data_IF_439985601190
#
_entry.id   IF_439985601190
#
_cell.length_a   1.000
_cell.length_b   1.000
_cell.length_c   1.000
_cell.angle_alpha   90.00
_cell.angle_beta   90.00
_cell.angle_gamma   90.00
#
_symmetry.space_group_name_H-M   'P 1'
#
loop_
_entity.id
_entity.type
_entity.pdbx_description
1 polymer ?
#
# COMPACT_ATOMS: atom_id res chain seq x y z
N UNK A 1 2.50 -46.59 52.62
CA UNK A 1 1.38 -45.90 51.65
C UNK A 1 1.13 -44.44 51.80
N UNK A 2 2.33 -44.20 51.20
CA UNK A 2 2.21 -42.20 51.00
C UNK A 2 1.60 -41.66 50.20
N UNK A 3 0.21 -41.13 50.24
CA UNK A 3 -0.05 -40.58 49.78
C UNK A 3 -0.40 -38.76 49.77
N UNK A 4 1.02 -38.62 50.08
CA UNK A 4 0.44 -37.24 50.52
C UNK A 4 1.62 -36.15 49.65
N UNK A 5 2.25 -36.67 48.39
CA UNK A 5 2.95 -35.25 47.98
C UNK A 5 2.73 -35.40 46.50
N UNK A 6 1.42 -35.20 45.85
CA UNK A 6 1.15 -34.47 44.65
C UNK A 6 -0.13 -33.66 44.51
N UNK A 7 0.18 -32.50 45.43
CA UNK A 7 -0.22 -31.43 45.57
C UNK A 7 0.01 -30.02 45.55
N UNK A 8 1.22 -29.86 44.82
CA UNK A 8 2.52 -28.31 44.92
C UNK A 8 2.29 -27.87 43.73
N UNK A 9 2.25 -28.73 42.28
CA UNK A 9 2.80 -28.24 41.23
C UNK A 9 1.88 -27.72 40.29
N UNK A 10 0.85 -27.52 40.40
CA UNK A 10 -0.48 -27.03 39.41
C UNK A 10 -1.02 -25.67 39.79
N UNK A 11 -0.70 -24.65 40.62
CA UNK A 11 -0.59 -23.51 40.61
C UNK A 11 0.37 -22.84 40.38
N UNK A 12 1.38 -22.80 39.94
CA UNK A 12 2.69 -21.60 39.40
C UNK A 12 2.65 -21.86 37.44
N UNK A 13 1.79 -22.87 36.99
CA UNK A 13 1.59 -22.37 35.84
C UNK A 13 0.25 -21.67 35.03
N UNK A 14 -0.64 -20.90 35.68
CA UNK A 14 -1.51 -19.80 35.09
C UNK A 14 -1.08 -18.47 35.40
N UNK A 15 0.59 -18.17 35.44
CA UNK A 15 0.75 -16.88 35.46
C UNK A 15 2.03 -16.49 34.45
N UNK A 16 2.44 -17.31 33.34
CA UNK A 16 2.75 -17.19 32.70
C UNK A 16 2.58 -16.71 31.09
N UNK A 17 0.96 -16.38 31.02
CA UNK A 17 0.47 -16.37 29.69
C UNK A 17 -0.41 -15.14 29.23
N UNK A 18 -0.17 -14.46 30.25
CA UNK A 18 -1.10 -13.25 30.39
C UNK A 18 -0.07 -11.46 29.92
N UNK A 19 1.42 -11.81 29.04
CA UNK A 19 2.04 -10.41 28.99
C UNK A 19 2.33 -10.38 27.51
N UNK A 20 1.71 -11.50 26.47
CA UNK A 20 2.62 -11.47 24.85
C UNK A 20 1.28 -11.15 24.15
N UNK A 21 0.13 -10.21 24.46
CA UNK A 21 -0.72 -9.04 23.93
C UNK A 21 0.04 -7.96 23.90
N UNK A 22 0.94 -7.52 22.86
CA UNK A 22 2.34 -6.98 22.05
C UNK A 22 1.45 -6.43 21.01
N UNK A 23 0.42 -5.63 21.12
CA UNK A 23 0.39 -4.23 20.59
C UNK A 23 1.20 -4.49 19.60
N UNK A 24 0.79 -5.02 18.25
CA UNK A 24 1.78 -4.71 17.41
C UNK A 24 0.58 -3.45 16.44
N UNK A 25 1.11 -1.91 17.16
CA UNK A 25 0.81 -0.89 17.11
C UNK A 25 1.65 -1.11 15.40
N UNK A 26 1.22 -1.28 14.29
CA UNK A 26 1.43 -0.90 12.57
C UNK A 26 1.67 0.59 13.25
N UNK A 27 3.02 1.26 12.96
CA UNK A 27 3.44 2.42 12.64
C UNK A 27 2.79 2.77 11.28
N UNK A 28 1.55 3.36 11.06
CA UNK A 28 1.01 4.06 9.84
C UNK A 28 2.12 4.88 9.70
N UNK A 29 3.53 4.99 8.53
CA UNK A 29 4.41 5.73 7.74
C UNK A 29 3.53 7.19 8.30
N UNK A 30 4.18 8.01 8.94
CA UNK A 30 3.79 9.32 9.35
C UNK A 30 3.79 10.42 8.13
N UNK A 31 4.73 9.84 7.21
CA UNK A 31 4.72 10.74 5.45
C UNK A 31 4.04 9.58 4.30
N UNK A 32 3.33 9.10 5.10
CA UNK A 32 2.20 8.43 3.39
C UNK A 32 1.19 9.58 2.76
N UNK A 33 2.49 9.91 1.46
CA UNK A 33 1.58 11.11 0.99
C UNK A 33 0.34 10.51 0.37
N UNK A 34 -0.90 11.28 0.61
CA UNK A 34 -2.22 11.24 -0.08
C UNK A 34 -2.38 10.95 -1.45
N UNK A 35 -3.49 10.89 -1.84
CA UNK A 35 -3.42 10.29 -3.38
C UNK A 35 -3.52 12.10 -3.92
N UNK A 36 -4.15 12.58 -3.22
CA UNK A 36 -4.39 14.27 -4.05
C UNK A 36 -3.19 15.11 -3.88
N UNK A 37 -2.69 15.11 -2.54
CA UNK A 37 -1.37 15.81 -3.01
C UNK A 37 -0.40 15.25 -3.78
N UNK A 38 0.04 14.08 -4.26
CA UNK A 38 0.27 12.93 -5.37
C UNK A 38 -0.15 14.19 -6.47
N UNK A 39 -1.32 13.71 -6.77
CA UNK A 39 -1.55 13.88 -7.93
C UNK A 39 -1.65 15.31 -8.70
N UNK A 40 -1.59 16.62 -7.56
CA UNK A 40 -1.09 17.81 -7.66
C UNK A 40 -0.04 17.99 -8.04
N UNK A 41 1.16 17.61 -7.70
CA UNK A 41 2.05 17.60 -7.35
C UNK A 41 2.41 16.76 -9.37
N UNK A 42 2.01 15.86 -9.49
CA UNK A 42 2.42 14.82 -10.77
C UNK A 42 1.71 16.19 -11.82
N UNK A 43 0.36 16.59 -11.70
CA UNK A 43 0.03 17.58 -12.57
C UNK A 43 0.99 18.76 -12.50
N UNK A 44 1.08 19.33 -11.54
CA UNK A 44 2.09 20.40 -11.58
C UNK A 44 4.37 20.78 -12.06
N UNK A 45 4.04 19.06 -12.34
CA UNK A 45 5.14 18.44 -12.99
C UNK A 45 5.35 18.59 -14.36
N UNK A 46 4.14 17.88 -14.74
CA UNK A 46 3.81 17.91 -15.96
C UNK A 46 3.92 18.89 -16.84
N UNK A 47 3.22 20.33 -15.82
CA UNK A 47 3.58 21.59 -16.79
C UNK A 47 4.69 22.54 -16.93
N UNK A 48 5.76 21.64 -16.05
CA UNK A 48 7.10 22.37 -16.09
C UNK A 48 7.72 21.66 -17.39
N UNK A 49 6.86 20.43 -18.20
CA UNK A 49 7.62 19.75 -19.20
C UNK A 49 9.25 19.53 -18.93
N UNK A 50 10.48 19.55 -20.21
CA UNK A 50 11.50 19.28 -19.38
C UNK A 50 12.12 20.08 -18.61
N UNK A 51 11.67 21.05 -17.94
CA UNK A 51 11.96 21.70 -16.52
C UNK A 51 11.98 20.63 -15.78
N UNK A 52 10.84 19.59 -15.42
CA UNK A 52 10.68 18.82 -14.89
C UNK A 52 11.69 17.58 -13.85
N UNK A 53 12.71 17.86 -14.98
CA UNK A 53 13.86 16.74 -14.74
C UNK A 53 14.63 17.20 -13.70
N UNK A 54 14.85 19.01 -13.51
CA UNK A 54 15.55 19.63 -12.20
C UNK A 54 14.68 19.80 -11.27
N UNK A 55 13.20 19.18 -10.96
CA UNK A 55 12.41 19.49 -9.77
C UNK A 55 12.66 18.58 -8.86
N UNK A 56 13.05 19.59 -7.64
CA UNK A 56 13.01 18.30 -6.81
C UNK A 56 12.23 17.56 -5.90
N UNK A 57 10.84 18.28 -6.57
CA UNK A 57 9.77 17.11 -6.28
C UNK A 57 9.86 16.05 -7.28
N UNK A 58 10.97 15.60 -8.09
CA UNK A 58 10.55 14.42 -9.02
C UNK A 58 10.82 12.90 -8.26
N UNK A 59 11.97 13.31 -7.84
CA UNK A 59 12.55 11.78 -7.30
C UNK A 59 12.09 11.31 -6.21
N UNK A 60 11.55 12.17 -5.59
CA UNK A 60 10.37 11.57 -4.03
C UNK A 60 9.27 11.24 -4.47
N UNK A 61 8.62 11.81 -5.75
CA UNK A 61 7.14 11.34 -6.33
C UNK A 61 7.60 9.98 -6.56
N UNK A 62 8.75 10.04 -7.76
CA UNK A 62 9.18 8.81 -8.33
C UNK A 62 9.16 7.29 -7.10
N UNK A 63 9.93 7.46 -6.37
CA UNK A 63 10.13 6.89 -5.11
C UNK A 63 8.46 6.23 -4.48
N UNK A 64 7.53 6.90 -4.28
CA UNK A 64 6.46 7.22 -3.92
C UNK A 64 5.36 6.05 -4.40
N UNK A 65 5.44 6.66 -5.91
CA UNK A 65 5.33 6.00 -7.16
C UNK A 65 5.60 4.39 -7.11
N UNK A 66 6.67 4.29 -7.35
CA UNK A 66 7.29 2.79 -7.70
C UNK A 66 7.23 1.60 -6.16
N UNK A 67 7.07 2.05 -5.02
CA UNK A 67 6.31 1.50 -4.08
C UNK A 67 5.59 1.48 -3.58
N UNK A 68 4.56 2.09 -4.16
CA UNK A 68 2.89 2.09 -4.42
C UNK A 68 2.27 0.69 -5.35
N UNK A 69 3.11 1.18 -6.29
CA UNK A 69 3.55 -0.29 -7.94
C UNK A 69 3.13 -1.47 -7.22
N UNK A 70 4.83 -1.08 -6.85
CA UNK A 70 5.49 -2.85 -6.50
C UNK A 70 4.73 -3.71 -5.29
N UNK A 71 3.83 -2.74 -4.04
CA UNK A 71 3.41 -3.64 -3.56
C UNK A 71 2.27 -3.95 -3.92
N UNK A 72 1.40 -2.61 -5.37
CA UNK A 72 -0.22 -3.45 -5.47
C UNK A 72 0.78 -4.59 -6.68
N UNK A 73 1.30 -4.76 -7.33
CA UNK A 73 1.70 -5.87 -7.70
C UNK A 73 1.77 -7.25 -7.03
N UNK A 74 2.88 -7.17 -5.65
CA UNK A 74 3.10 -8.19 -4.65
C UNK A 74 1.50 -8.71 -4.53
N UNK A 75 0.31 -7.82 -4.21
CA UNK A 75 -0.92 -8.00 -3.67
C UNK A 75 -1.38 -8.78 -4.87
N UNK A 76 -1.14 -8.46 -6.22
CA UNK A 76 -2.18 -9.03 -7.02
C UNK A 76 -1.38 -10.43 -7.56
N UNK A 77 -0.11 -10.76 -7.29
CA UNK A 77 0.59 -11.67 -7.52
C UNK A 77 0.09 -12.78 -6.52
N UNK A 78 -0.25 -12.44 -4.94
CA UNK A 78 -0.87 -13.48 -3.91
C UNK A 78 -1.97 -13.54 -4.60
N UNK A 79 -2.92 -13.01 -4.83
CA UNK A 79 -4.28 -12.99 -5.31
C UNK A 79 -4.03 -14.13 -6.21
N UNK A 80 -3.19 -14.20 -7.55
CA UNK A 80 -2.99 -14.87 -8.93
C UNK A 80 -2.56 -16.63 -8.36
N UNK A 81 -1.75 -16.68 -7.11
CA UNK A 81 -1.76 -17.55 -7.28
C UNK A 81 -2.47 -18.40 -6.05
N UNK A 82 -3.65 -17.78 -5.99
CA UNK A 82 -4.93 -18.75 -5.14
C UNK A 82 -5.88 -18.94 -6.26
N UNK A 83 -5.77 -18.19 -7.63
CA UNK A 83 -6.94 -18.16 -8.23
C UNK A 83 -7.83 -17.34 -8.90
N UNK A 84 -7.47 -16.36 -7.79
CA UNK A 84 -8.38 -14.72 -7.55
C UNK A 84 -7.47 -13.73 -7.78
N UNK A 85 -7.22 -13.42 -9.84
CA UNK A 85 -5.93 -12.05 -9.33
C UNK A 85 -7.22 -10.48 -9.30
N UNK A 86 -6.15 -10.27 -8.76
CA UNK A 86 -7.23 -8.72 -8.68
C UNK A 86 -7.42 -8.06 -10.38
N UNK A 87 -6.13 -8.45 -10.50
CA UNK A 87 -6.24 -7.63 -12.18
C UNK A 87 -5.45 -8.21 -13.23
N UNK A 88 -5.87 -8.11 -14.48
CA UNK A 88 -4.95 -8.94 -15.59
C UNK A 88 -4.29 -8.34 -16.81
N UNK A 89 -3.12 -7.57 -15.88
CA UNK A 89 -2.48 -6.36 -16.86
C UNK A 89 -1.43 -7.26 -17.81
N UNK A 90 -0.86 -6.75 -18.88
CA UNK A 90 0.10 -7.27 -19.58
C UNK A 90 1.32 -7.16 -18.72
N UNK A 91 2.10 -8.14 -19.19
CA UNK A 91 3.57 -8.33 -18.65
C UNK A 91 4.73 -6.75 -18.93
N UNK A 92 4.08 -6.28 -20.33
CA UNK A 92 5.13 -4.95 -20.37
C UNK A 92 3.72 -3.68 -20.64
N UNK A 93 3.17 -3.19 -19.71
CA UNK A 93 2.30 -1.97 -20.25
C UNK A 93 3.07 -0.71 -19.63
N UNK A 94 3.32 0.53 -20.83
CA UNK A 94 3.32 1.65 -20.48
C UNK A 94 2.00 2.75 -20.57
N UNK A 95 2.46 3.99 -19.60
CA UNK A 95 1.00 4.78 -19.68
C UNK A 95 2.08 5.90 -19.77
N UNK A 96 1.51 7.26 -20.87
CA UNK A 96 2.16 8.08 -20.90
C UNK A 96 1.63 9.46 -19.44
N UNK A 97 2.22 10.42 -19.45
CA UNK A 97 2.22 11.14 -18.15
C UNK A 97 0.62 11.60 -18.27
N UNK A 98 0.01 11.70 -19.60
CA UNK A 98 -1.21 12.02 -19.78
C UNK A 98 -2.12 10.88 -19.59
N UNK A 99 -2.12 9.80 -19.80
CA UNK A 99 -2.83 8.78 -19.58
C UNK A 99 -2.79 8.45 -18.07
N UNK A 100 -1.91 8.68 -17.58
CA UNK A 100 -2.17 8.77 -16.01
C UNK A 100 -2.02 9.51 -15.16
N UNK A 101 -1.96 10.83 -15.68
CA UNK A 101 -2.86 11.67 -15.05
C UNK A 101 -4.39 11.73 -14.90
N UNK A 102 -4.68 11.44 -16.28
CA UNK A 102 -6.19 11.30 -16.66
C UNK A 102 -6.77 9.85 -15.61
N UNK A 103 -6.13 9.01 -15.62
CA UNK A 103 -6.46 8.08 -15.18
C UNK A 103 -6.93 8.30 -13.08
N UNK A 104 -5.82 9.26 -12.44
CA UNK A 104 -5.67 9.90 -11.32
C UNK A 104 -6.94 10.82 -11.42
N UNK A 105 -7.31 11.41 -11.99
CA UNK A 105 -8.14 12.57 -12.72
C UNK A 105 -9.74 11.97 -12.20
N UNK A 106 -10.29 10.34 -13.17
CA UNK A 106 -11.03 9.87 -12.84
C UNK A 106 -11.49 9.54 -11.25
N UNK A 107 -10.42 9.33 -10.29
CA UNK A 107 -10.83 9.00 -8.88
C UNK A 107 -11.64 10.69 -8.15
N UNK A 108 -12.96 11.10 -7.42
CA UNK A 108 -13.13 12.00 -7.54
C UNK A 108 -12.29 12.81 -6.17
N UNK A 109 -11.88 13.98 -5.58
CA UNK A 109 -10.86 14.26 -5.07
C UNK A 109 -11.02 14.22 -3.63
N UNK A 110 -12.40 14.51 -3.18
CA UNK A 110 -12.25 13.63 -1.73
C UNK A 110 -11.85 12.67 -1.78
N UNK A 111 -12.10 11.35 -2.36
CA UNK A 111 -11.19 10.33 -2.14
C UNK A 111 -10.22 10.32 -1.98
N UNK A 112 -9.64 10.83 -2.91
CA UNK A 112 -8.16 11.14 -3.13
C UNK A 112 -7.43 11.61 -2.21
N UNK A 113 -8.56 12.94 -1.25
CA UNK A 113 -7.69 13.17 -0.08
C UNK A 113 -7.52 12.06 1.10
N UNK A 114 -8.57 11.26 0.93
CA UNK A 114 -8.20 10.50 1.97
C UNK A 114 -7.70 8.50 1.67
N UNK A 115 -7.29 8.88 0.30
CA UNK A 115 -6.57 7.44 0.00
C UNK A 115 -5.31 7.79 0.19
N UNK A 116 -4.25 6.50 0.33
CA UNK A 116 -3.06 7.10 -0.10
C UNK A 116 -2.83 6.33 -1.49
N UNK A 117 -1.80 6.73 -2.13
CA UNK A 117 -0.78 6.89 -3.55
C UNK A 117 -1.65 5.21 -3.89
N UNK A 118 -0.87 4.42 -2.84
CA UNK A 118 -1.12 2.77 -3.37
C UNK A 118 -2.50 2.40 -3.17
N UNK A 119 -3.11 2.62 -2.97
CA UNK A 119 -5.23 2.34 -2.97
C UNK A 119 -5.55 2.93 -3.97
N UNK A 120 -5.09 4.20 -4.40
CA UNK A 120 -5.78 4.94 -5.67
C UNK A 120 -4.95 4.09 -7.13
N UNK A 121 -3.72 3.94 -6.87
CA UNK A 121 -2.49 2.90 -7.89
C UNK A 121 -4.03 1.63 -7.93
N UNK A 122 -4.19 1.14 -6.81
CA UNK A 122 -4.77 -0.20 -7.24
C UNK A 122 -5.98 -0.33 -8.11
N UNK A 123 -6.73 1.06 -7.53
CA UNK A 123 -8.12 0.95 -8.21
C UNK A 123 -7.97 1.23 -10.09
N UNK A 124 -6.88 2.10 -9.77
CA UNK A 124 -6.59 2.63 -11.17
C UNK A 124 -6.46 1.19 -12.22
N UNK A 125 -5.61 0.50 -11.43
CA UNK A 125 -5.18 -1.15 -12.58
C UNK A 125 -6.26 -1.70 -12.52
N UNK A 126 -6.96 -1.88 -10.99
CA UNK A 126 -8.29 -3.01 -11.32
C UNK A 126 -9.37 -2.57 -12.75
N UNK A 127 -9.34 -1.36 -13.06
CA UNK A 127 -10.41 -0.69 -14.09
C UNK A 127 -10.16 -0.72 -14.86
N UNK A 128 -8.78 -0.46 -15.10
CA UNK A 128 -7.82 -0.20 -16.38
C UNK A 128 -7.41 -1.93 -17.30
N UNK A 129 -7.48 -2.82 -16.03
CA UNK A 129 -6.83 -3.99 -16.52
C UNK A 129 -7.78 -5.08 -16.14
N UNK A 130 -8.84 -5.13 -15.88
CA UNK A 130 -10.24 -6.71 -15.66
C UNK A 130 -9.61 -7.90 -16.10
N UNK A 131 -9.93 -8.40 -15.34
CA UNK A 131 -9.70 -10.27 -15.89
C UNK A 131 -10.60 -10.87 -16.77
#
# INVERSE_FOLDING_TARGET
FNLRQERVEVTNMKFAFLLATGLLLSAIPANAMDAETFFVKAVALKKKGMGAVFAKDLKPMIRVFEAAAEAVKAENDVARAIGAPLFCAPKKYRMTADQFISEFSRIPKERRQIQSVRDAWREIVIRRFPC
#
